data_IF_845639559216
#
_entry.id   IF_845639559216
#
_cell.length_a   1.000
_cell.length_b   1.000
_cell.length_c   1.000
_cell.angle_alpha   90.00
_cell.angle_beta   90.00
_cell.angle_gamma   90.00
#
_symmetry.space_group_name_H-M   'P 1'
#
loop_
_entity.id
_entity.type
_entity.pdbx_description
1 polymer ?
#
# COMPACT_ATOMS: atom_id res chain seq x y z
N UNK A 1 31.45 32.89 11.25
CA UNK A 1 31.86 31.44 11.86
C UNK A 1 30.38 31.28 12.80
N UNK A 2 30.01 30.09 13.17
CA UNK A 2 28.84 29.45 13.93
C UNK A 2 27.41 30.01 14.40
N UNK A 3 26.64 29.92 13.77
CA UNK A 3 25.27 30.03 14.30
C UNK A 3 25.00 29.08 15.36
N UNK A 4 24.68 29.65 16.64
CA UNK A 4 24.36 28.81 17.71
C UNK A 4 22.94 27.74 16.83
N UNK A 5 22.93 26.45 16.88
CA UNK A 5 22.11 25.55 16.69
C UNK A 5 21.11 25.47 18.17
N UNK A 6 19.87 25.88 18.19
CA UNK A 6 19.23 26.13 19.23
C UNK A 6 18.92 24.57 19.78
N UNK A 7 18.85 24.03 20.57
CA UNK A 7 18.24 23.07 20.89
C UNK A 7 17.10 22.55 21.00
N UNK A 8 16.27 21.61 19.87
CA UNK A 8 15.64 21.31 19.29
C UNK A 8 14.21 20.97 20.24
N UNK A 9 13.57 21.96 21.29
CA UNK A 9 12.67 21.74 22.57
C UNK A 9 11.70 20.72 21.54
N UNK A 10 11.54 19.85 21.26
CA UNK A 10 10.79 19.47 20.94
C UNK A 10 9.62 19.20 21.91
N UNK A 11 8.43 19.77 21.80
CA UNK A 11 7.03 20.32 22.28
C UNK A 11 6.83 18.69 23.40
N UNK A 12 7.35 18.45 24.24
CA UNK A 12 6.98 17.35 25.03
C UNK A 12 4.97 17.11 24.78
N UNK A 13 4.33 17.06 23.61
CA UNK A 13 3.02 16.36 23.46
C UNK A 13 3.18 15.20 24.28
N UNK A 14 2.33 15.51 25.90
CA UNK A 14 2.18 14.61 26.54
C UNK A 14 1.37 13.37 25.61
N UNK A 15 2.52 11.89 25.35
CA UNK A 15 1.61 10.77 25.18
C UNK A 15 0.43 10.75 25.98
N UNK A 16 -0.66 11.09 25.93
CA UNK A 16 -1.98 11.01 26.65
C UNK A 16 -1.87 8.94 25.95
N UNK A 17 -1.46 8.30 26.92
CA UNK A 17 -1.66 6.75 26.73
C UNK A 17 -3.21 6.86 25.81
N UNK A 18 -4.10 6.53 25.21
CA UNK A 18 -5.39 5.99 25.28
C UNK A 18 -5.50 4.88 26.17
N UNK A 19 -6.81 4.97 26.87
CA UNK A 19 -7.03 4.23 27.73
C UNK A 19 -7.48 2.90 27.44
N UNK A 20 -6.96 1.21 27.71
CA UNK A 20 -6.69 0.12 26.97
C UNK A 20 -8.28 0.26 26.97
N UNK A 21 -8.05 -1.03 25.90
CA UNK A 21 -9.60 -1.39 25.42
C UNK A 21 -10.11 -2.19 26.49
N UNK A 22 -9.60 -2.89 27.35
CA UNK A 22 -10.00 -3.90 28.54
C UNK A 22 -10.22 -3.15 29.67
N UNK A 23 -11.41 -3.26 30.32
CA UNK A 23 -11.67 -2.52 31.19
C UNK A 23 -11.55 -3.44 32.66
N UNK A 24 -10.66 -2.78 34.05
CA UNK A 24 -10.57 -3.97 34.82
C UNK A 24 -11.41 -5.27 35.86
N UNK A 25 -12.88 -4.70 35.01
CA UNK A 25 -13.89 -5.97 35.25
C UNK A 25 -14.18 -7.12 33.92
N UNK A 26 -13.25 -6.57 32.80
CA UNK A 26 -13.33 -7.90 32.09
C UNK A 26 -12.59 -9.00 32.25
N UNK A 27 -13.29 -10.31 32.30
CA UNK A 27 -12.48 -11.61 32.43
C UNK A 27 -12.05 -12.14 30.90
N UNK A 28 -10.62 -12.66 30.87
CA UNK A 28 -10.15 -12.41 29.94
C UNK A 28 -9.96 -13.79 29.79
N UNK A 29 -11.25 -15.13 29.76
CA UNK A 29 -11.36 -16.35 29.33
C UNK A 29 -11.27 -17.08 27.94
N UNK A 30 -10.74 -17.72 28.08
CA UNK A 30 -10.82 -18.94 26.81
C UNK A 30 -12.09 -19.02 26.02
N UNK A 31 -13.40 -19.01 26.65
CA UNK A 31 -14.68 -19.22 26.80
C UNK A 31 -15.32 -17.59 25.91
N UNK A 32 -14.94 -16.90 26.11
CA UNK A 32 -14.65 -15.13 25.52
C UNK A 32 -14.11 -14.75 24.05
N UNK A 33 -14.95 -15.80 23.59
CA UNK A 33 -14.33 -15.66 21.42
C UNK A 33 -14.48 -14.85 21.51
N UNK A 34 -15.74 -13.51 21.42
CA UNK A 34 -15.49 -12.49 20.65
C UNK A 34 -14.73 -11.30 21.59
N UNK A 35 -14.60 -11.09 22.71
CA UNK A 35 -12.61 -10.53 23.20
C UNK A 35 -11.81 -11.24 23.06
N UNK A 36 -11.44 -12.21 22.38
CA UNK A 36 -10.37 -12.85 22.21
C UNK A 36 -10.18 -12.12 20.33
N UNK A 37 -10.81 -12.12 19.93
CA UNK A 37 -10.87 -12.32 18.28
C UNK A 37 -10.57 -10.86 18.12
N UNK A 38 -10.76 -9.68 18.78
CA UNK A 38 -10.47 -8.25 18.74
C UNK A 38 -8.67 -8.24 18.99
N UNK A 39 -8.26 -9.14 19.81
CA UNK A 39 -6.88 -9.42 19.72
C UNK A 39 -5.83 -10.31 19.08
N UNK A 40 -6.48 -10.93 18.18
CA UNK A 40 -5.93 -11.76 16.82
C UNK A 40 -5.95 -11.45 15.46
N UNK A 41 -4.67 -11.26 14.89
CA UNK A 41 -5.11 -10.83 13.07
C UNK A 41 -5.86 -11.43 12.87
N UNK A 42 -6.17 -11.21 11.34
CA UNK A 42 -6.94 -11.75 10.18
C UNK A 42 -6.27 -13.21 9.79
N UNK A 43 -4.88 -13.42 10.17
CA UNK A 43 -4.16 -14.52 9.88
C UNK A 43 -4.32 -14.99 11.17
N UNK A 44 -4.91 -15.15 12.34
CA UNK A 44 -4.90 -15.74 13.52
C UNK A 44 -4.04 -15.99 14.31
N UNK A 45 -3.06 -15.04 14.39
CA UNK A 45 -2.03 -14.71 14.93
C UNK A 45 -1.93 -13.86 16.20
N UNK A 46 -1.26 -13.79 17.63
CA UNK A 46 -1.59 -12.93 18.17
C UNK A 46 -0.76 -11.39 18.01
N UNK A 47 -1.79 -10.51 18.15
CA UNK A 47 -1.15 -9.29 18.55
C UNK A 47 -0.04 -8.64 19.30
N UNK A 48 0.64 -7.76 18.95
CA UNK A 48 1.57 -7.44 20.23
C UNK A 48 0.76 -6.99 21.06
N UNK A 49 1.49 -6.75 22.08
CA UNK A 49 0.87 -5.58 23.17
C UNK A 49 0.67 -3.87 23.22
N UNK A 50 2.16 -3.75 22.11
CA UNK A 50 2.68 -2.15 21.91
C UNK A 50 1.14 -1.93 20.69
N UNK A 51 0.84 -3.20 19.91
CA UNK A 51 -1.07 -2.99 19.20
C UNK A 51 -1.83 -2.74 20.27
N UNK A 52 -1.74 -3.90 20.90
CA UNK A 52 -2.88 -3.90 21.60
C UNK A 52 -3.59 -2.90 22.97
N UNK A 53 -2.01 -1.96 23.60
CA UNK A 53 -1.72 -0.81 24.41
C UNK A 53 -2.44 -1.88 25.81
N UNK A 54 -2.23 -3.14 25.69
CA UNK A 54 -2.72 -3.69 27.61
C UNK A 54 -1.48 -3.70 28.22
N UNK A 55 -1.95 -3.44 29.67
CA UNK A 55 -0.62 -3.81 30.46
C UNK A 55 -0.37 -5.45 30.51
N UNK A 56 1.07 -5.61 30.72
CA UNK A 56 1.72 -6.56 30.69
C UNK A 56 1.38 -7.89 31.17
N UNK A 57 0.29 -7.65 32.72
CA UNK A 57 -0.53 -8.47 33.16
C UNK A 57 -1.42 -8.94 32.22
N UNK A 58 -2.38 -8.05 31.71
CA UNK A 58 -3.89 -8.50 30.82
C UNK A 58 -3.06 -9.24 29.62
N UNK A 59 -2.07 -8.83 28.90
CA UNK A 59 -1.34 -9.64 27.77
C UNK A 59 -1.09 -10.82 28.00
N UNK A 60 -0.01 -11.65 29.19
CA UNK A 60 0.30 -12.87 29.72
C UNK A 60 -1.39 -13.86 29.54
N UNK A 61 -2.53 -12.53 30.73
CA UNK A 61 -3.46 -13.87 30.69
C UNK A 61 -4.41 -13.78 29.15
N UNK A 62 -4.27 -13.02 28.23
CA UNK A 62 -4.72 -12.93 26.92
C UNK A 62 -4.07 -14.04 26.15
N UNK A 63 -2.47 -14.19 26.33
CA UNK A 63 -2.03 -14.95 25.46
C UNK A 63 -2.24 -16.59 25.65
N UNK A 64 -2.56 -16.87 27.27
CA UNK A 64 -2.89 -17.91 27.56
C UNK A 64 -4.16 -18.85 27.44
N UNK A 65 -5.33 -17.70 27.06
CA UNK A 65 -6.50 -17.87 26.85
C UNK A 65 -6.49 -18.55 25.39
N UNK A 66 -5.79 -17.19 24.79
CA UNK A 66 -5.86 -17.46 22.83
C UNK A 66 -5.35 -18.78 23.20
N UNK A 67 -4.07 -19.39 23.72
CA UNK A 67 -3.65 -20.43 23.08
C UNK A 67 -4.47 -21.76 23.70
N UNK A 68 -5.59 -21.59 24.76
CA UNK A 68 -6.46 -22.71 25.44
C UNK A 68 -7.57 -23.04 24.30
N UNK A 69 -7.85 -21.61 24.08
CA UNK A 69 -8.68 -21.64 22.56
C UNK A 69 -8.37 -21.97 21.77
N UNK A 70 -7.55 -22.15 20.94
CA UNK A 70 -6.83 -22.71 19.84
C UNK A 70 -6.52 -24.24 20.26
N UNK A 71 -6.50 -24.68 21.50
CA UNK A 71 -5.80 -26.08 21.83
C UNK A 71 -7.62 -26.47 21.46
N UNK A 72 -8.24 -25.79 21.99
CA UNK A 72 -10.10 -26.19 22.16
C UNK A 72 -10.41 -26.21 20.57
N UNK A 73 -10.09 -25.59 19.60
CA UNK A 73 -10.35 -25.51 17.89
C UNK A 73 -11.18 -24.56 18.44
N UNK A 74 -11.43 -23.51 19.38
CA UNK A 74 -12.72 -22.67 19.34
C UNK A 74 -11.72 -21.50 18.16
N UNK A 75 -10.41 -21.21 18.04
CA UNK A 75 -9.91 -20.50 16.92
C UNK A 75 -8.58 -21.22 16.26
N UNK A 76 -8.61 -20.43 14.51
CA UNK A 76 -7.38 -21.37 14.00
C UNK A 76 -6.08 -21.00 14.46
N UNK A 77 -5.27 -22.10 14.28
CA UNK A 77 -3.84 -21.43 14.34
C UNK A 77 -2.93 -20.50 13.27
N UNK A 78 -3.55 -21.12 11.99
CA UNK A 78 -3.47 -20.33 10.97
C UNK A 78 -4.66 -20.17 10.22
N UNK A 79 -4.72 -19.13 9.28
CA UNK A 79 -5.63 -18.37 8.57
C UNK A 79 -5.11 -18.07 7.03
N UNK A 80 -5.23 -19.35 6.53
CA UNK A 80 -4.44 -19.20 4.74
C UNK A 80 -5.11 -18.28 3.86
N UNK A 81 -6.44 -18.71 3.84
CA UNK A 81 -7.40 -17.51 3.46
C UNK A 81 -7.04 -16.44 3.02
N UNK A 82 -7.10 -15.91 4.54
CA UNK A 82 -6.88 -14.44 4.31
C UNK A 82 -5.40 -13.90 4.05
N UNK A 83 -4.19 -14.52 4.09
CA UNK A 83 -2.83 -15.01 3.42
C UNK A 83 -2.60 -14.98 1.86
N UNK A 84 -3.48 -15.87 0.94
CA UNK A 84 -3.46 -15.87 0.19
C UNK A 84 -4.21 -14.57 -0.24
N UNK A 85 -5.24 -14.12 0.33
CA UNK A 85 -6.03 -13.23 -0.38
C UNK A 85 -4.83 -11.64 -0.65
N UNK A 86 -4.24 -11.32 0.30
CA UNK A 86 -3.41 -10.57 0.64
C UNK A 86 -1.99 -10.83 -0.40
N UNK A 87 -1.52 -11.63 -0.65
CA UNK A 87 -0.72 -12.27 -1.63
C UNK A 87 -0.99 -12.02 -2.84
N UNK A 88 -2.45 -11.95 -3.56
CA UNK A 88 -3.18 -11.93 -5.18
C UNK A 88 -3.16 -10.37 -4.68
N UNK A 89 -3.68 -10.08 -4.44
CA UNK A 89 -3.59 -8.65 -4.29
C UNK A 89 -1.97 -7.66 -4.82
N UNK A 90 -1.36 -8.59 -3.63
CA UNK A 90 0.02 -7.79 -3.91
C UNK A 90 0.83 -8.05 -5.57
N UNK A 91 0.38 -9.10 -5.73
CA UNK A 91 0.51 -9.17 -7.13
C UNK A 91 -0.46 -9.26 -8.40
N UNK A 92 -1.47 -8.36 -7.79
CA UNK A 92 -1.99 -7.82 -8.86
C UNK A 92 -1.61 -6.21 -8.72
N UNK A 93 -1.55 -5.89 -8.19
CA UNK A 93 -1.01 -4.04 -8.01
C UNK A 93 0.27 -4.21 -8.44
N UNK A 94 1.01 -4.98 -8.54
CA UNK A 94 2.49 -5.44 -9.20
C UNK A 94 2.45 -5.28 -10.76
N UNK A 95 1.51 -5.85 -11.03
CA UNK A 95 0.83 -6.55 -12.53
C UNK A 95 0.40 -4.72 -13.03
N UNK A 96 -0.15 -4.73 -12.64
CA UNK A 96 -1.20 -3.06 -13.22
C UNK A 96 -0.18 -1.79 -13.01
N UNK A 97 0.76 -2.03 -12.25
CA UNK A 97 1.95 -0.91 -12.27
C UNK A 97 2.85 -1.21 -13.54
N UNK A 98 3.36 -2.64 -13.88
CA UNK A 98 4.05 -2.41 -14.78
C UNK A 98 3.05 -2.84 -16.26
N UNK A 99 2.01 -2.76 -16.14
CA UNK A 99 1.01 -2.37 -17.33
C UNK A 99 0.53 -0.51 -17.37
N UNK A 100 0.61 -0.09 -16.56
CA UNK A 100 0.54 1.41 -16.95
C UNK A 100 1.93 2.02 -16.98
N UNK A 101 3.41 1.28 -16.47
CA UNK A 101 4.57 1.54 -17.38
C UNK A 101 4.65 1.33 -18.54
N UNK A 102 4.55 0.34 -19.17
CA UNK A 102 4.19 -0.40 -20.70
C UNK A 102 2.98 0.52 -21.13
N UNK A 103 2.30 1.43 -20.93
CA UNK A 103 1.14 2.06 -21.44
C UNK A 103 1.84 2.99 -21.79
N UNK A 104 2.68 3.75 -20.47
CA UNK A 104 3.18 5.13 -20.39
C UNK A 104 4.34 4.95 -21.97
N UNK A 105 5.20 3.91 -21.52
CA UNK A 105 6.21 3.94 -22.24
C UNK A 105 5.90 4.19 -23.75
N UNK A 106 4.78 3.03 -24.63
CA UNK A 106 3.60 3.25 -25.45
C UNK A 106 3.39 4.34 -26.26
N UNK A 107 3.22 5.04 -25.30
CA UNK A 107 2.31 6.42 -25.60
C UNK A 107 3.70 7.70 -26.19
N UNK A 108 4.55 7.26 -24.98
CA UNK A 108 5.79 8.24 -25.45
C UNK A 108 6.36 7.94 -26.54
N UNK A 109 6.56 6.83 -27.29
CA UNK A 109 7.21 6.48 -28.37
C UNK A 109 6.15 6.64 -29.92
N UNK A 110 5.02 6.58 -29.76
CA UNK A 110 3.77 7.06 -30.57
C UNK A 110 3.95 8.73 -30.49
N UNK A 111 4.29 8.97 -29.29
CA UNK A 111 4.72 11.13 -29.36
C UNK A 111 5.66 11.04 -29.74
N UNK A 112 6.84 10.42 -30.15
CA UNK A 112 8.13 10.52 -30.85
C UNK A 112 7.64 10.46 -32.29
N UNK A 113 7.13 9.07 -32.94
CA UNK A 113 6.65 9.06 -34.09
C UNK A 113 5.80 10.15 -34.65
N UNK A 114 4.83 10.29 -33.72
CA UNK A 114 3.81 12.00 -34.44
C UNK A 114 4.55 13.07 -34.27
N UNK A 115 5.54 12.87 -33.96
CA UNK A 115 6.44 14.23 -33.67
C UNK A 115 7.30 14.38 -35.28
N UNK A 116 7.90 13.48 -35.41
CA UNK A 116 8.83 12.90 -36.38
C UNK A 116 8.18 12.99 -37.60
N UNK A 117 7.01 12.37 -37.74
CA UNK A 117 6.18 12.37 -38.78
C UNK A 117 6.06 13.94 -39.29
N UNK A 118 5.96 14.29 -38.46
CA UNK A 118 5.27 16.24 -38.68
C UNK A 118 6.43 17.06 -38.93
N UNK A 119 7.71 17.03 -38.10
CA UNK A 119 9.01 17.55 -38.60
C UNK A 119 9.00 17.18 -40.21
N UNK A 120 8.59 15.60 -40.75
CA UNK A 120 9.18 15.53 -41.70
C UNK A 120 8.06 16.05 -42.62
N UNK A 121 6.89 15.67 -42.77
CA UNK A 121 5.81 16.69 -43.60
C UNK A 121 6.29 18.14 -43.52
N UNK A 122 6.28 19.16 -42.06
CA UNK A 122 7.00 20.45 -42.32
C UNK A 122 8.17 20.46 -43.62
N UNK A 123 9.62 19.85 -43.24
CA UNK A 123 10.10 19.60 -44.52
C UNK A 123 10.08 19.73 -45.95
N UNK A 124 8.87 18.72 -45.89
CA UNK A 124 8.70 18.31 -47.80
C UNK A 124 8.10 19.71 -47.79
N UNK A 125 7.08 20.48 -47.27
CA UNK A 125 5.86 21.47 -47.57
C UNK A 125 6.86 22.48 -47.78
N UNK A 126 7.70 23.37 -46.41
CA UNK A 126 8.30 24.19 -46.13
C UNK A 126 9.32 24.39 -46.79
N UNK A 127 10.83 23.54 -46.72
CA UNK A 127 11.82 23.39 -46.87
C UNK A 127 12.37 23.20 -48.07
N UNK A 128 11.92 22.04 -48.72
CA UNK A 128 11.82 21.42 -50.10
C UNK A 128 10.75 21.22 -50.53
N UNK A 129 9.94 22.48 -51.55
CA UNK A 129 8.68 22.52 -52.09
C UNK A 129 9.22 21.95 -53.54
N UNK A 130 9.83 21.66 -53.85
CA UNK A 130 10.28 21.85 -55.21
C UNK A 130 9.36 21.01 -56.10
N UNK A 131 8.59 21.66 -57.10
CA UNK A 131 8.16 21.30 -58.38
C UNK A 131 6.79 20.51 -58.98
N UNK A 132 5.69 21.41 -57.88
CA UNK A 132 4.26 20.63 -58.14
C UNK A 132 3.52 21.97 -59.20
N UNK A 133 4.53 23.07 -59.71
CA UNK A 133 3.48 23.64 -60.67
C UNK A 133 4.50 23.35 -62.59
N UNK A 134 4.14 22.99 -63.52
CA UNK A 134 4.39 23.21 -65.00
C UNK A 134 2.96 22.47 -65.47
N UNK A 135 2.17 23.37 -65.94
CA UNK A 135 1.33 23.20 -66.86
C UNK A 135 -0.24 22.06 -67.38
N UNK A 136 -0.88 21.98 -66.98
CA UNK A 136 -1.99 22.49 -67.83
C UNK A 136 -1.91 23.29 -68.51
N UNK A 137 -1.66 23.18 -69.69
CA UNK A 137 -1.92 24.39 -70.82
C UNK A 137 -1.02 23.52 -72.21
N UNK A 138 -1.70 23.22 -72.75
CA UNK A 138 -1.50 23.42 -74.18
C UNK A 138 -2.53 22.26 -75.28
N UNK A 139 -4.02 22.55 -75.64
CA UNK A 139 -4.73 21.79 -76.53
C UNK A 139 -5.00 22.77 -77.52
#
# INVERSE_FOLDING_TARGET
>A
MDKPKGPFRKSKKSFRKPLPPIKSGDRIDYQNIDLIRRFISQQGKILSRRVNRLTLKQQRVLTLAIKQARILAFLPFTNTESLEKMKTRIREARLKAEEARLKAKEARLKAKETRNQNKKTFRKIFINPKRSKLNTETS
#
